data_IF_471209692376
#
_entry.id   IF_471209692376
#
_cell.length_a   1.000
_cell.length_b   1.000
_cell.length_c   1.000
_cell.angle_alpha   90.00
_cell.angle_beta   90.00
_cell.angle_gamma   90.00
#
_symmetry.space_group_name_H-M   'P 1'
#
loop_
_entity.id
_entity.type
_entity.pdbx_description
1 polymer ?
#
# COMPACT_ATOMS: atom_id res chain seq x y z
N UNK A 1 105.01 6.94 -59.03
CA UNK A 1 103.16 6.48 -59.35
C UNK A 1 102.47 5.54 -59.70
N UNK A 2 103.77 4.61 -58.55
CA UNK A 2 102.46 3.21 -57.95
C UNK A 2 102.10 3.59 -56.40
N UNK A 3 102.37 4.71 -55.88
CA UNK A 3 102.30 4.63 -54.29
C UNK A 3 100.95 5.93 -54.23
N UNK A 4 99.98 6.66 -55.44
CA UNK A 4 99.15 7.61 -55.44
C UNK A 4 97.88 7.14 -55.57
N UNK A 5 97.53 5.72 -56.53
CA UNK A 5 96.79 4.84 -56.65
C UNK A 5 96.12 4.00 -55.52
N UNK A 6 96.92 3.45 -54.71
CA UNK A 6 96.50 2.67 -53.63
C UNK A 6 95.77 3.19 -52.07
N UNK A 7 96.23 4.78 -52.11
CA UNK A 7 95.35 5.67 -51.02
C UNK A 7 94.60 5.86 -51.94
N UNK A 8 94.00 6.24 -53.14
CA UNK A 8 92.78 6.62 -54.12
C UNK A 8 91.64 5.15 -53.51
N UNK A 9 92.37 4.17 -53.28
CA UNK A 9 91.10 2.92 -53.62
C UNK A 9 90.91 2.87 -51.86
N UNK A 10 91.76 2.95 -50.84
CA UNK A 10 92.01 2.53 -49.27
C UNK A 10 90.50 3.67 -49.13
N UNK A 11 90.48 5.04 -49.46
CA UNK A 11 89.57 6.14 -49.18
C UNK A 11 88.32 5.76 -49.51
N UNK A 12 88.38 4.75 -51.07
CA UNK A 12 86.95 4.72 -51.85
C UNK A 12 86.17 3.56 -51.39
N UNK A 13 87.38 2.59 -50.62
CA UNK A 13 86.57 1.58 -49.75
C UNK A 13 86.06 1.69 -48.19
N UNK A 14 86.66 2.96 -47.90
CA UNK A 14 86.21 3.81 -46.53
C UNK A 14 84.64 4.03 -46.39
N UNK A 15 84.74 4.96 -47.67
CA UNK A 15 84.15 5.56 -47.82
C UNK A 15 82.84 4.62 -48.23
N UNK A 16 82.77 3.72 -49.13
CA UNK A 16 81.64 2.82 -49.14
C UNK A 16 81.59 2.51 -48.11
N UNK A 17 82.00 1.86 -46.86
CA UNK A 17 82.05 0.67 -45.91
C UNK A 17 81.21 1.90 -45.12
N UNK A 18 81.09 3.47 -44.72
CA UNK A 18 80.47 4.16 -44.05
C UNK A 18 79.10 4.66 -44.84
N UNK A 19 78.88 3.97 -46.01
CA UNK A 19 77.59 4.27 -46.86
C UNK A 19 76.68 2.80 -46.77
N UNK A 20 77.68 1.98 -46.57
CA UNK A 20 76.83 0.69 -46.29
C UNK A 20 76.07 0.39 -44.87
N UNK A 21 77.51 0.84 -44.08
CA UNK A 21 76.85 1.05 -42.49
C UNK A 21 75.51 2.17 -42.19
N UNK A 22 75.66 3.28 -43.03
CA UNK A 22 74.67 4.50 -43.43
C UNK A 22 73.00 3.86 -43.70
N UNK A 23 73.34 2.90 -44.57
CA UNK A 23 72.31 2.64 -45.26
C UNK A 23 71.55 0.86 -44.79
N UNK A 24 72.51 0.36 -43.89
CA UNK A 24 72.20 -0.71 -43.11
C UNK A 24 71.15 -0.06 -41.66
N UNK A 25 71.63 0.91 -41.29
CA UNK A 25 70.72 1.84 -40.31
C UNK A 25 69.49 2.01 -40.44
N UNK A 26 69.43 2.58 -41.84
CA UNK A 26 67.98 3.24 -42.32
C UNK A 26 67.24 2.21 -42.43
N UNK A 27 67.96 0.98 -43.05
CA UNK A 27 66.85 -0.09 -43.07
C UNK A 27 66.09 -0.96 -42.06
N UNK A 28 67.30 -0.83 -40.93
CA UNK A 28 66.50 -1.24 -39.53
C UNK A 28 65.85 -0.13 -39.30
N UNK A 29 65.62 0.99 -38.84
CA UNK A 29 64.93 2.05 -38.91
C UNK A 29 63.64 1.63 -39.45
N UNK A 30 63.57 1.64 -40.80
CA UNK A 30 62.44 1.40 -41.62
C UNK A 30 61.84 0.22 -41.19
N UNK A 31 62.59 -0.72 -41.01
CA UNK A 31 61.92 -1.93 -40.61
C UNK A 31 61.49 -1.88 -39.35
N UNK A 32 61.70 -1.09 -37.89
CA UNK A 32 61.25 -1.09 -36.98
C UNK A 32 59.50 0.23 -36.94
N UNK A 33 60.05 1.35 -38.02
CA UNK A 33 58.70 1.81 -38.35
C UNK A 33 57.38 1.12 -38.56
N UNK A 34 58.04 0.30 -40.08
CA UNK A 34 56.75 -0.50 -40.46
C UNK A 34 56.53 -2.29 -39.69
N UNK A 35 57.17 -2.20 -38.49
CA UNK A 35 56.87 -3.35 -37.52
C UNK A 35 55.66 -2.37 -36.90
N UNK A 36 56.15 -1.35 -35.87
CA UNK A 36 54.82 -0.55 -35.02
C UNK A 36 53.77 -0.50 -36.28
N UNK A 37 54.05 0.19 -37.24
CA UNK A 37 52.71 0.49 -38.04
C UNK A 37 51.71 -0.73 -38.02
N UNK A 38 52.81 -2.15 -38.49
CA UNK A 38 51.54 -3.06 -38.89
C UNK A 38 51.01 -3.45 -37.04
N UNK A 39 51.76 -3.40 -36.10
CA UNK A 39 50.75 -3.58 -35.08
C UNK A 39 49.62 -2.63 -34.72
N UNK A 40 50.23 -1.49 -34.75
CA UNK A 40 48.90 -0.74 -34.91
C UNK A 40 47.50 -0.42 -35.36
N UNK A 41 48.22 -1.10 -37.11
CA UNK A 41 46.87 -1.62 -37.75
C UNK A 41 46.43 -2.33 -37.20
N UNK A 42 47.19 -3.87 -36.72
CA UNK A 42 46.33 -5.44 -36.34
C UNK A 42 45.57 -4.61 -34.89
N UNK A 43 46.56 -3.99 -34.07
CA UNK A 43 45.45 -3.59 -33.10
C UNK A 43 44.09 -2.18 -32.97
N UNK A 44 44.15 -1.84 -34.47
CA UNK A 44 42.86 -0.82 -34.48
C UNK A 44 41.66 -2.10 -35.48
N UNK A 45 42.12 -2.90 -35.97
CA UNK A 45 41.53 -3.51 -36.62
C UNK A 45 41.05 -4.66 -35.59
N UNK A 46 41.96 -5.27 -34.59
CA UNK A 46 41.12 -6.27 -33.49
C UNK A 46 40.16 -5.59 -32.79
N UNK A 47 39.74 -3.79 -32.40
CA UNK A 47 39.46 -3.37 -31.60
C UNK A 47 37.93 -3.28 -32.37
N UNK A 48 37.94 -3.00 -33.29
CA UNK A 48 36.82 -2.62 -34.54
C UNK A 48 35.84 -3.93 -34.61
N UNK A 49 36.38 -5.32 -34.54
CA UNK A 49 36.34 -6.62 -34.83
C UNK A 49 35.22 -7.17 -33.53
N UNK A 50 36.00 -6.45 -32.46
CA UNK A 50 35.46 -6.74 -30.96
C UNK A 50 34.38 -5.78 -30.54
N UNK A 51 33.66 -5.02 -31.18
CA UNK A 51 32.86 -4.28 -31.26
C UNK A 51 31.63 -4.17 -32.54
N UNK A 52 32.27 -4.20 -33.14
CA UNK A 52 31.39 -4.27 -34.65
C UNK A 52 31.33 -5.99 -35.22
N UNK A 53 30.18 -5.95 -35.41
CA UNK A 53 29.98 -7.27 -35.62
C UNK A 53 29.99 -7.67 -37.67
N UNK A 54 29.56 -5.88 -37.98
CA UNK A 54 30.22 -5.81 -39.27
C UNK A 54 30.94 -4.77 -39.53
N UNK A 55 32.12 -4.75 -40.56
CA UNK A 55 32.66 -3.39 -40.84
C UNK A 55 32.48 -3.47 -42.59
N UNK A 56 31.76 -2.63 -42.70
CA UNK A 56 31.74 -1.93 -44.50
C UNK A 56 32.57 -0.95 -44.30
N UNK A 57 33.04 -0.69 -46.10
CA UNK A 57 33.56 -0.03 -46.92
C UNK A 57 33.31 0.12 -48.43
N UNK A 58 32.54 1.74 -48.63
CA UNK A 58 32.58 1.84 -49.90
C UNK A 58 33.54 2.71 -50.83
N UNK A 59 33.19 2.79 -52.39
CA UNK A 59 34.11 3.95 -53.31
C UNK A 59 33.95 5.37 -52.55
N UNK A 60 35.00 6.26 -53.23
CA UNK A 60 35.07 7.41 -52.70
C UNK A 60 34.19 7.70 -53.07
N UNK A 61 32.85 7.68 -53.98
CA UNK A 61 31.38 8.37 -54.62
C UNK A 61 30.88 7.81 -53.83
N UNK A 62 30.94 7.16 -52.72
CA UNK A 62 29.88 6.49 -51.84
C UNK A 62 29.22 5.21 -52.49
N UNK A 63 29.49 4.74 -53.61
CA UNK A 63 29.26 3.59 -54.06
C UNK A 63 29.20 2.00 -53.17
N UNK A 64 28.52 1.35 -52.53
CA UNK A 64 29.29 0.11 -52.37
C UNK A 64 29.88 -0.85 -53.47
N UNK A 65 31.17 -1.32 -53.87
CA UNK A 65 31.55 -1.72 -54.50
C UNK A 65 33.05 -2.80 -54.42
N UNK A 66 32.56 -3.51 -52.48
CA UNK A 66 33.50 -4.30 -52.03
C UNK A 66 32.42 -5.35 -51.09
N UNK A 67 33.09 -6.35 -51.64
CA UNK A 67 32.02 -7.73 -50.93
C UNK A 67 32.55 -7.39 -49.28
N UNK A 68 31.55 -7.01 -48.49
CA UNK A 68 31.14 -7.19 -47.21
C UNK A 68 30.68 -8.72 -46.34
N UNK A 69 31.39 -9.86 -46.50
CA UNK A 69 31.29 -10.99 -45.91
C UNK A 69 30.19 -11.32 -44.92
N UNK A 70 30.80 -10.16 -43.50
CA UNK A 70 29.73 -10.27 -42.52
C UNK A 70 28.38 -9.88 -43.07
N UNK A 71 28.38 -8.72 -43.75
CA UNK A 71 27.14 -8.14 -44.25
C UNK A 71 26.15 -9.00 -45.03
N UNK A 72 26.90 -9.48 -45.91
CA UNK A 72 26.18 -10.95 -47.00
C UNK A 72 25.72 -12.20 -45.70
N UNK A 73 26.72 -12.75 -45.07
CA UNK A 73 26.21 -13.95 -43.72
C UNK A 73 25.18 -13.22 -42.91
N UNK A 74 25.15 -12.16 -42.85
CA UNK A 74 23.77 -11.89 -41.88
C UNK A 74 22.37 -11.51 -42.37
N UNK A 75 22.77 -10.74 -43.85
CA UNK A 75 21.46 -10.22 -44.27
C UNK A 75 20.77 -11.21 -45.20
N UNK A 76 22.18 -11.99 -45.79
CA UNK A 76 21.68 -13.14 -46.91
C UNK A 76 21.63 -12.37 -48.20
N UNK A 77 22.33 -11.35 -48.30
CA UNK A 77 22.24 -10.15 -49.69
C UNK A 77 23.28 -10.90 -50.80
N UNK A 78 23.28 -10.62 -51.55
CA UNK A 78 24.47 -11.14 -52.61
C UNK A 78 25.51 -9.81 -52.53
N UNK A 79 26.76 -9.99 -53.01
CA UNK A 79 27.60 -8.95 -53.47
C UNK A 79 26.79 -8.28 -54.97
N UNK A 80 26.29 -8.88 -55.57
CA UNK A 80 25.62 -8.35 -57.01
C UNK A 80 24.30 -7.33 -55.96
N UNK A 81 23.49 -8.23 -55.53
CA UNK A 81 22.68 -7.05 -54.46
C UNK A 81 23.12 -6.14 -54.44
N UNK A 82 24.49 -5.90 -53.37
CA UNK A 82 24.59 -4.81 -52.44
C UNK A 82 25.48 -3.92 -53.34
N UNK A 83 25.20 -4.26 -54.64
CA UNK A 83 25.57 -2.85 -55.65
C UNK A 83 25.19 -1.11 -55.22
N UNK A 84 25.91 -0.41 -55.78
CA UNK A 84 25.76 1.18 -55.42
C UNK A 84 24.50 1.57 -53.98
N UNK A 85 23.36 1.39 -53.93
CA UNK A 85 22.84 1.70 -52.95
C UNK A 85 21.81 0.28 -52.35
N UNK A 86 22.16 -0.59 -52.34
CA UNK A 86 21.31 -1.92 -52.30
C UNK A 86 21.03 -2.70 -51.67
N UNK A 87 22.05 -2.17 -50.33
CA UNK A 87 22.31 -2.37 -48.77
C UNK A 87 21.56 -1.99 -48.34
N UNK A 88 20.58 -0.87 -48.65
CA UNK A 88 19.17 -0.14 -47.95
C UNK A 88 18.09 -1.12 -48.16
N UNK A 89 18.25 -2.32 -49.29
CA UNK A 89 17.15 -3.47 -49.47
C UNK A 89 17.34 -4.11 -48.18
N UNK A 90 18.33 -4.38 -47.39
CA UNK A 90 17.83 -5.29 -46.29
C UNK A 90 17.36 -4.60 -45.03
N UNK A 91 17.14 -3.33 -45.17
CA UNK A 91 16.14 -2.39 -43.85
C UNK A 91 15.56 -2.46 -44.00
N UNK A 92 14.71 -2.15 -43.03
CA UNK A 92 12.70 -1.63 -42.48
C UNK A 92 12.62 -1.24 -43.41
N UNK A 93 11.49 -1.09 -43.99
CA UNK A 93 10.87 -0.51 -45.45
C UNK A 93 10.81 1.13 -44.77
N UNK A 94 10.25 1.26 -43.46
CA UNK A 94 9.99 2.85 -42.99
C UNK A 94 11.31 3.43 -42.55
N UNK A 95 12.69 2.92 -42.45
CA UNK A 95 14.11 3.53 -42.22
C UNK A 95 14.63 3.12 -43.58
N UNK A 96 14.58 3.17 -44.75
CA UNK A 96 15.57 2.69 -46.13
C UNK A 96 15.32 4.30 -46.17
N UNK A 97 14.36 5.21 -46.05
CA UNK A 97 14.30 6.35 -46.93
C UNK A 97 15.18 7.22 -45.99
N UNK A 98 15.69 7.30 -44.79
CA UNK A 98 16.14 7.85 -43.87
C UNK A 98 17.45 7.68 -43.98
N UNK A 99 17.90 6.46 -43.47
CA UNK A 99 19.04 5.93 -44.13
C UNK A 99 19.47 6.21 -44.96
N UNK A 100 19.45 6.16 -46.44
CA UNK A 100 19.60 6.56 -47.65
C UNK A 100 19.75 8.27 -47.74
N UNK A 101 18.87 8.66 -47.69
CA UNK A 101 19.29 10.17 -47.20
C UNK A 101 20.32 10.63 -46.25
N UNK A 102 20.39 9.86 -45.08
CA UNK A 102 21.35 10.37 -44.32
C UNK A 102 22.90 9.71 -45.49
N UNK A 103 22.90 8.69 -45.64
CA UNK A 103 23.90 8.39 -46.63
C UNK A 103 24.16 9.33 -47.58
N UNK A 104 23.43 9.58 -48.65
CA UNK A 104 23.60 10.70 -49.47
C UNK A 104 24.49 11.90 -48.29
N UNK A 105 23.62 12.89 -47.67
CA UNK A 105 24.26 13.89 -47.05
C UNK A 105 25.64 13.82 -46.28
N UNK A 106 25.81 12.62 -45.65
CA UNK A 106 27.23 12.36 -45.51
C UNK A 106 28.17 12.43 -46.24
N UNK A 107 27.71 11.43 -47.96
CA UNK A 107 28.55 11.75 -48.95
C UNK A 107 28.51 13.16 -49.14
N UNK A 108 28.10 13.48 -49.57
CA UNK A 108 27.82 15.35 -49.94
C UNK A 108 28.65 16.34 -49.32
N UNK A 109 28.11 16.25 -48.26
CA UNK A 109 29.09 17.04 -46.66
C UNK A 109 30.27 16.84 -46.75
N UNK A 110 30.57 15.42 -47.35
CA UNK A 110 32.59 14.96 -46.63
C UNK A 110 32.23 14.54 -45.39
N UNK A 111 31.18 14.52 -44.67
CA UNK A 111 30.59 13.89 -43.27
C UNK A 111 31.12 12.98 -42.54
N UNK A 112 30.35 12.62 -41.53
CA UNK A 112 29.47 11.53 -40.69
C UNK A 112 29.12 10.81 -41.15
N UNK A 113 28.79 9.75 -41.49
CA UNK A 113 27.34 8.95 -41.66
C UNK A 113 27.05 8.51 -40.15
N UNK A 114 25.66 8.56 -39.10
CA UNK A 114 25.70 8.13 -38.04
C UNK A 114 24.00 7.99 -38.15
N UNK A 115 23.97 6.70 -38.25
CA UNK A 115 22.17 6.60 -37.73
C UNK A 115 21.79 5.18 -37.15
N UNK A 116 20.60 5.05 -36.64
CA UNK A 116 20.41 3.82 -36.37
C UNK A 116 19.29 3.34 -37.27
N UNK A 117 18.98 1.66 -37.23
CA UNK A 117 18.09 1.34 -38.22
C UNK A 117 17.51 -0.33 -38.27
N UNK A 118 16.57 -0.45 -38.41
CA UNK A 118 16.20 -2.14 -38.64
C UNK A 118 16.90 -2.60 -39.66
N UNK A 119 17.77 -3.66 -39.46
CA UNK A 119 18.57 -4.65 -40.31
C UNK A 119 17.96 -5.73 -40.09
N UNK A 120 17.24 -6.23 -41.50
CA UNK A 120 16.71 -7.71 -41.45
C UNK A 120 18.06 -8.77 -41.28
N UNK A 121 17.40 -9.76 -40.49
CA UNK A 121 18.53 -10.76 -40.89
C UNK A 121 18.39 -12.11 -41.74
N UNK A 122 18.72 -12.89 -42.17
CA UNK A 122 18.57 -14.15 -43.28
C UNK A 122 17.30 -14.94 -42.32
N UNK A 123 16.69 -15.13 -40.86
CA UNK A 123 15.52 -15.60 -40.66
C UNK A 123 14.40 -14.80 -41.25
N UNK A 124 14.59 -13.08 -41.50
CA UNK A 124 13.29 -12.50 -41.37
C UNK A 124 12.86 -11.52 -40.21
N UNK A 125 13.76 -11.61 -39.55
CA UNK A 125 13.71 -10.77 -38.54
C UNK A 125 14.51 -9.33 -38.04
N UNK A 126 13.59 -8.78 -37.51
CA UNK A 126 14.47 -7.28 -37.74
C UNK A 126 15.29 -7.09 -36.29
N UNK A 127 16.56 -6.48 -35.96
CA UNK A 127 17.04 -6.25 -35.17
C UNK A 127 17.82 -4.76 -35.30
N UNK A 128 17.51 -3.94 -34.19
CA UNK A 128 18.24 -2.59 -34.45
C UNK A 128 19.45 -2.54 -34.19
N UNK A 129 20.19 -2.23 -35.75
CA UNK A 129 21.86 -1.50 -35.72
C UNK A 129 21.60 -0.36 -35.50
N UNK A 130 23.05 0.19 -35.26
CA UNK A 130 23.39 1.84 -34.86
C UNK A 130 24.61 1.53 -36.05
N UNK A 131 25.25 2.58 -37.10
CA UNK A 131 25.97 2.72 -37.77
C UNK A 131 26.62 3.91 -38.28
N UNK A 132 27.71 3.69 -37.91
CA UNK A 132 28.70 4.56 -38.22
C UNK A 132 29.72 4.50 -39.49
N UNK A 133 30.21 5.59 -39.76
CA UNK A 133 31.01 5.45 -41.23
C UNK A 133 31.74 7.14 -41.05
N UNK A 134 32.95 6.87 -41.59
CA UNK A 134 33.41 8.05 -41.92
C UNK A 134 34.34 7.89 -43.28
N UNK A 135 34.85 8.98 -44.10
CA UNK A 135 35.84 9.00 -44.85
C UNK A 135 37.08 9.13 -45.00
N UNK A 136 37.87 8.07 -45.49
CA UNK A 136 39.07 8.15 -45.58
C UNK A 136 40.02 9.22 -46.45
N UNK A 137 40.25 10.35 -45.90
CA UNK A 137 40.82 11.36 -46.66
C UNK A 137 42.36 11.16 -46.91
N UNK A 138 42.80 11.34 -48.29
CA UNK A 138 44.03 11.39 -48.72
C UNK A 138 44.71 12.43 -47.96
N UNK A 139 46.34 12.66 -48.15
CA UNK A 139 46.85 14.42 -47.55
C UNK A 139 46.72 15.38 -49.15
N UNK A 140 46.02 14.80 -50.16
CA UNK A 140 45.68 16.13 -51.26
C UNK A 140 44.37 16.26 -50.43
N UNK A 141 43.79 15.77 -49.62
CA UNK A 141 42.11 16.39 -49.20
C UNK A 141 41.14 15.22 -50.30
N UNK A 142 41.60 14.33 -50.87
CA UNK A 142 41.01 13.94 -51.52
C UNK A 142 40.02 12.15 -50.71
N UNK A 143 38.66 11.93 -50.92
CA UNK A 143 38.21 11.07 -50.18
C UNK A 143 38.46 9.66 -51.01
N UNK A 144 39.36 8.83 -50.62
CA UNK A 144 39.82 7.72 -50.88
C UNK A 144 38.78 6.43 -50.86
N UNK A 145 38.43 6.38 -50.42
CA UNK A 145 37.45 5.68 -49.80
C UNK A 145 36.65 5.42 -48.21
N UNK A 146 35.23 5.20 -48.37
CA UNK A 146 34.69 5.07 -47.00
C UNK A 146 34.56 4.09 -46.39
N UNK A 147 34.77 4.35 -44.58
CA UNK A 147 34.78 2.95 -43.74
C UNK A 147 33.51 3.38 -42.61
N UNK A 148 33.19 2.28 -42.10
CA UNK A 148 32.16 2.10 -41.05
C UNK A 148 32.36 1.25 -40.71
N UNK A 149 31.50 1.06 -39.39
CA UNK A 149 30.90 0.02 -38.74
C UNK A 149 29.18 -0.35 -38.55
N UNK A 150 28.88 -1.54 -38.29
CA UNK A 150 27.45 -1.53 -37.97
C UNK A 150 27.58 -2.54 -36.02
N UNK A 151 26.87 -2.05 -35.38
CA UNK A 151 26.35 -2.49 -34.15
C UNK A 151 25.48 -3.08 -33.88
N UNK A 152 25.36 -3.95 -33.37
CA UNK A 152 23.84 -4.15 -32.84
C UNK A 152 23.55 -4.08 -31.41
N UNK A 153 22.19 -3.07 -31.38
CA UNK A 153 22.14 -2.51 -30.13
C UNK A 153 21.35 -2.52 -29.33
N UNK A 154 19.86 -3.96 -30.19
CA UNK A 154 18.93 -4.73 -30.38
C UNK A 154 18.78 -4.50 -28.42
N UNK A 155 19.78 -5.28 -27.95
CA UNK A 155 19.29 -5.55 -26.34
C UNK A 155 19.55 -4.74 -25.66
N UNK A 156 20.13 -3.63 -26.03
CA UNK A 156 20.72 -2.25 -25.38
C UNK A 156 19.12 -2.01 -25.20
N UNK A 157 18.66 -1.29 -26.24
CA UNK A 157 17.61 -0.93 -26.48
C UNK A 157 16.24 -1.36 -25.91
N UNK A 158 16.52 -2.68 -26.19
CA UNK A 158 15.28 -3.90 -25.05
C UNK A 158 15.28 -3.12 -23.78
N UNK A 159 16.36 -3.64 -23.38
CA UNK A 159 16.99 -3.08 -21.85
C UNK A 159 16.08 -1.36 -21.42
N UNK A 160 16.68 -0.58 -22.07
CA UNK A 160 16.13 0.86 -21.99
C UNK A 160 14.74 1.26 -22.06
N UNK A 161 14.01 0.65 -23.19
CA UNK A 161 12.76 0.52 -23.40
C UNK A 161 12.23 -0.32 -22.17
N UNK A 162 12.42 -1.23 -21.41
CA UNK A 162 11.58 -2.28 -20.62
C UNK A 162 11.91 -1.59 -19.45
N UNK A 163 12.71 -1.23 -19.26
CA UNK A 163 13.47 -0.10 -18.00
C UNK A 163 12.61 1.17 -17.94
N UNK A 164 12.18 1.51 -19.07
CA UNK A 164 10.74 3.02 -19.21
C UNK A 164 9.78 2.90 -19.15
N UNK A 165 9.52 1.69 -19.40
CA UNK A 165 8.02 1.29 -19.18
C UNK A 165 7.77 0.82 -17.91
N UNK A 166 8.66 0.28 -17.19
CA UNK A 166 8.90 -0.34 -15.57
C UNK A 166 8.58 0.74 -15.02
N UNK A 167 9.26 2.18 -15.02
CA UNK A 167 9.50 3.01 -14.69
C UNK A 167 7.92 4.39 -14.79
N UNK A 168 7.85 3.76 -15.75
CA UNK A 168 6.00 5.14 -16.91
C UNK A 168 5.28 3.97 -16.24
N UNK A 169 5.12 2.75 -15.57
CA UNK A 169 3.87 2.08 -14.91
C UNK A 169 4.25 2.32 -13.65
N UNK A 170 5.16 1.69 -12.86
CA UNK A 170 5.61 2.28 -11.64
C UNK A 170 5.08 3.69 -11.12
N UNK A 171 5.97 4.57 -11.64
CA UNK A 171 4.60 5.69 -11.80
C UNK A 171 3.64 6.22 -12.00
N UNK A 172 3.05 5.56 -12.80
CA UNK A 172 1.06 5.54 -13.20
C UNK A 172 0.72 5.03 -12.26
N UNK A 173 0.94 3.69 -11.45
CA UNK A 173 0.30 3.13 -10.15
C UNK A 173 0.30 4.18 -9.17
N UNK A 174 1.55 4.59 -8.64
CA UNK A 174 1.18 5.78 -7.63
C UNK A 174 1.00 6.45 -7.63
N UNK A 175 0.96 7.68 -8.93
CA UNK A 175 -0.22 8.47 -9.25
C UNK A 175 -1.23 7.90 -8.26
N UNK A 176 -1.97 7.02 -8.96
CA UNK A 176 -3.40 6.93 -9.29
C UNK A 176 -4.12 6.23 -8.45
N UNK A 177 -2.79 5.79 -7.66
CA UNK A 177 -3.42 4.64 -5.87
C UNK A 177 -4.78 5.54 -5.32
N UNK A 178 -5.87 4.37 -5.48
CA UNK A 178 -6.68 5.31 -4.75
C UNK A 178 -7.03 5.24 -2.96
N UNK A 179 -5.17 5.46 -2.79
CA UNK A 179 -4.67 5.49 -1.17
C UNK A 179 -3.63 6.71 -1.27
N UNK A 180 -4.11 7.57 -0.14
CA UNK A 180 -3.35 9.18 -0.12
C UNK A 180 -1.70 8.62 -0.26
N UNK A 181 -0.60 8.59 -0.60
CA UNK A 181 0.57 8.42 -0.76
C UNK A 181 1.27 9.66 -0.27
N UNK A 182 2.68 9.71 0.43
CA UNK A 182 3.83 10.10 0.63
C UNK A 182 4.84 9.83 0.79
N UNK A 183 5.88 10.79 0.55
CA UNK A 183 6.76 10.58 0.60
C UNK A 183 8.07 11.80 0.93
N UNK A 184 9.11 11.38 2.06
CA UNK A 184 10.04 12.32 2.28
C UNK A 184 11.47 11.74 2.29
N UNK A 185 11.91 13.06 2.31
CA UNK A 185 13.80 12.89 2.64
C UNK A 185 14.40 11.99 3.78
N UNK A 186 15.61 11.91 3.92
CA UNK A 186 16.06 11.57 5.28
C UNK A 186 15.63 12.48 6.46
N UNK A 187 15.64 13.99 6.34
CA UNK A 187 14.98 14.84 7.48
C UNK A 187 13.77 15.09 7.35
N UNK A 188 12.83 14.47 6.78
CA UNK A 188 11.56 14.26 7.00
C UNK A 188 10.82 15.20 6.10
N UNK A 189 11.44 15.86 5.15
CA UNK A 189 10.73 16.56 4.52
C UNK A 189 10.15 16.01 3.11
N UNK A 190 8.84 16.03 2.93
CA UNK A 190 8.48 16.15 1.83
C UNK A 190 8.52 16.24 0.32
N UNK A 191 8.98 15.35 -0.19
CA UNK A 191 9.59 14.83 -1.87
C UNK A 191 8.54 14.04 -3.23
N UNK A 192 7.46 14.01 -2.22
CA UNK A 192 6.14 12.92 -3.27
C UNK A 192 5.10 13.14 -2.75
N UNK A 193 4.18 13.32 -3.26
CA UNK A 193 2.81 12.96 -2.82
C UNK A 193 1.80 12.54 -3.94
N UNK A 194 1.10 11.64 -4.10
CA UNK A 194 0.02 11.24 -5.22
C UNK A 194 -0.88 12.29 -4.79
N UNK A 195 -2.16 12.10 -6.16
CA UNK A 195 -3.24 12.71 -6.48
C UNK A 195 -4.19 12.37 -5.10
N UNK A 196 -4.35 11.03 -5.08
CA UNK A 196 -5.02 10.45 -3.74
C UNK A 196 -4.62 11.75 -2.60
N UNK A 197 -3.46 12.32 -2.28
CA UNK A 197 -3.17 13.00 -0.98
C UNK A 197 -3.33 14.37 -1.24
N UNK A 198 -3.43 14.52 -2.47
CA UNK A 198 -4.05 15.70 -2.81
C UNK A 198 -5.54 16.04 -2.65
N UNK A 199 -6.27 15.17 -2.83
CA UNK A 199 -7.84 14.85 -2.92
C UNK A 199 -8.12 14.67 -1.35
N UNK A 200 -7.44 14.33 -0.71
CA UNK A 200 -7.43 13.85 0.53
C UNK A 200 -7.58 15.11 1.75
N UNK A 201 -6.35 16.31 1.30
CA UNK A 201 -5.29 16.98 1.98
C UNK A 201 -6.42 18.66 1.29
N UNK A 202 -6.69 18.62 0.18
CA UNK A 202 -7.07 19.83 -0.54
C UNK A 202 -6.08 21.04 -0.84
N UNK A 203 -4.58 20.07 -0.64
CA UNK A 203 -3.19 20.16 -1.04
C UNK A 203 -3.06 19.95 -1.91
N UNK A 204 -2.55 21.43 -3.52
CA UNK A 204 -1.67 20.19 -4.35
C UNK A 204 -0.69 20.20 -4.37
N UNK A 205 -0.12 19.02 -5.38
CA UNK A 205 1.17 18.46 -4.81
C UNK A 205 2.29 19.30 -4.63
N UNK A 206 2.45 20.05 -5.58
CA UNK A 206 3.66 21.51 -5.90
C UNK A 206 3.63 22.06 -4.14
N UNK A 207 2.38 22.67 -3.68
CA UNK A 207 2.74 23.06 -2.25
C UNK A 207 2.66 22.57 -1.21
N UNK A 208 2.56 21.01 -1.24
CA UNK A 208 3.01 20.20 -0.04
C UNK A 208 4.63 19.19 -0.17
N UNK A 209 5.16 19.56 -1.18
CA UNK A 209 6.68 19.34 -1.38
C UNK A 209 7.28 20.43 0.28
N UNK A 210 8.38 19.58 1.10
CA UNK A 210 9.31 20.42 1.81
C UNK A 210 8.72 20.41 2.74
N UNK A 211 7.88 21.61 3.95
CA UNK A 211 7.23 21.37 5.05
C UNK A 211 5.66 22.39 4.14
N UNK A 212 5.17 21.87 3.18
CA UNK A 212 4.08 22.23 2.75
C UNK A 212 3.30 21.54 3.11
N UNK A 213 3.00 20.62 3.17
CA UNK A 213 1.90 19.94 3.69
C UNK A 213 1.74 20.38 5.20
N UNK A 214 2.33 21.32 5.93
CA UNK A 214 1.87 21.80 7.16
C UNK A 214 0.69 22.65 6.75
N UNK A 215 0.36 23.39 5.88
CA UNK A 215 -0.44 23.96 5.62
C UNK A 215 -2.04 23.03 5.55
N UNK A 216 -2.03 21.85 5.44
CA UNK A 216 -3.25 21.20 5.41
C UNK A 216 -3.78 20.89 6.91
N UNK A 217 -2.72 20.98 7.94
CA UNK A 217 -2.73 20.94 9.40
C UNK A 217 -3.99 22.01 9.96
N UNK A 218 -4.83 21.18 10.94
CA UNK A 218 -5.57 22.29 11.68
C UNK A 218 -4.85 23.04 12.46
N UNK A 219 -4.61 24.29 13.00
CA UNK A 219 -3.59 24.85 14.17
C UNK A 219 -3.51 24.39 15.24
N UNK A 220 -4.16 23.94 15.37
CA UNK A 220 -4.15 23.84 17.25
C UNK A 220 -3.21 22.46 17.24
N UNK A 221 -3.20 21.74 15.90
CA UNK A 221 -2.58 19.85 15.69
C UNK A 221 -0.78 20.20 15.30
N UNK A 222 -0.51 21.28 14.34
CA UNK A 222 1.02 21.41 14.03
C UNK A 222 1.81 21.15 14.93
N UNK A 223 2.12 21.55 15.96
CA UNK A 223 2.62 21.24 16.76
C UNK A 223 2.99 20.10 17.62
N UNK A 224 1.49 19.37 17.69
CA UNK A 224 2.17 18.27 18.49
C UNK A 224 2.42 17.26 17.30
N UNK A 225 2.08 17.10 16.12
CA UNK A 225 1.92 16.01 14.97
C UNK A 225 3.83 17.05 14.16
N UNK A 226 4.06 17.89 14.49
CA UNK A 226 5.27 17.96 13.96
C UNK A 226 6.54 17.00 14.63
N UNK A 227 6.28 17.48 16.25
CA UNK A 227 6.73 16.54 17.48
C UNK A 227 7.15 15.23 17.09
N UNK A 228 5.69 14.76 16.85
CA UNK A 228 5.72 12.98 16.97
C UNK A 228 6.37 12.99 15.46
N UNK A 229 6.47 13.66 14.44
CA UNK A 229 6.89 13.88 13.17
C UNK A 229 8.39 13.53 12.97
N UNK A 230 8.83 14.43 14.20
CA UNK A 230 10.66 14.55 14.01
C UNK A 230 10.85 13.79 15.32
N UNK A 231 9.84 13.32 16.09
CA UNK A 231 10.24 11.73 16.89
C UNK A 231 10.40 10.52 16.20
N UNK A 232 9.50 10.50 15.38
CA UNK A 232 10.05 9.07 14.17
C UNK A 232 10.86 9.18 13.27
N UNK A 233 11.56 10.47 12.62
CA UNK A 233 12.29 10.65 11.64
C UNK A 233 13.92 10.57 12.57
N UNK A 234 13.62 10.62 13.80
CA UNK A 234 14.77 10.35 14.68
C UNK A 234 14.80 8.70 14.96
N UNK A 235 14.06 8.08 15.24
CA UNK A 235 13.95 6.68 15.57
C UNK A 235 14.64 6.27 14.75
N UNK A 236 13.48 6.60 13.24
CA UNK A 236 13.87 5.38 12.41
C UNK A 236 13.34 4.02 12.43
N UNK A 237 12.39 4.32 12.94
CA UNK A 237 11.46 3.21 13.16
C UNK A 237 9.95 3.09 12.63
N UNK A 238 9.30 1.87 12.69
CA UNK A 238 7.51 1.77 12.42
C UNK A 238 6.61 1.71 13.43
N UNK A 239 6.85 2.37 14.62
CA UNK A 239 6.18 2.26 15.26
C UNK A 239 5.10 2.97 15.85
N UNK A 240 4.61 3.93 15.11
CA UNK A 240 3.55 5.07 15.66
C UNK A 240 2.68 5.34 14.32
N UNK A 241 1.55 5.51 14.79
CA UNK A 241 0.25 6.27 13.80
C UNK A 241 0.35 7.64 14.43
N UNK A 242 0.34 8.68 13.36
CA UNK A 242 -0.01 9.73 13.76
C UNK A 242 -1.34 10.37 13.50
N UNK A 243 -2.47 10.34 14.27
CA UNK A 243 -3.51 10.60 14.37
C UNK A 243 -3.53 12.53 14.07
N UNK A 244 -4.27 13.09 13.39
CA UNK A 244 -4.14 14.77 13.22
C UNK A 244 -5.31 14.86 12.56
N UNK A 245 -6.10 16.56 12.68
CA UNK A 245 -6.92 17.12 11.97
C UNK A 245 -6.52 17.55 11.12
N UNK A 246 -6.97 17.59 9.47
CA UNK A 246 -6.85 18.60 8.28
C UNK A 246 -7.85 19.42 8.58
N UNK A 247 -7.59 20.36 7.77
CA UNK A 247 -8.41 21.49 6.99
C UNK A 247 -8.41 21.51 5.37
N UNK A 248 -9.90 21.38 5.25
CA UNK A 248 -10.34 21.73 3.53
C UNK A 248 -10.39 22.71 3.38
N UNK A 249 -9.86 23.14 1.68
CA UNK A 249 -10.23 24.58 1.61
C UNK A 249 -11.68 25.18 1.13
N UNK A 250 -12.58 24.21 1.81
CA UNK A 250 -14.33 24.99 2.27
C UNK A 250 -14.36 25.05 3.47
N UNK A 251 -13.27 25.01 4.60
CA UNK A 251 -13.34 25.11 5.86
C UNK A 251 -13.78 23.96 6.71
N UNK A 252 -14.02 22.97 6.10
CA UNK A 252 -14.50 21.10 6.77
C UNK A 252 -13.51 20.58 7.17
N UNK A 253 -13.34 20.07 7.92
CA UNK A 253 -12.54 19.42 9.30
C UNK A 253 -12.64 17.91 8.83
N UNK A 254 -11.55 17.27 8.48
CA UNK A 254 -11.41 15.82 8.75
C UNK A 254 -9.95 15.21 9.72
N UNK A 255 -10.22 13.94 10.10
CA UNK A 255 -9.71 13.19 10.74
C UNK A 255 -8.62 12.43 10.19
N UNK A 256 -7.85 12.65 10.10
CA UNK A 256 -6.64 11.44 8.97
C UNK A 256 -5.73 11.09 10.25
N UNK A 257 -5.22 9.43 9.69
CA UNK A 257 -4.39 9.08 10.40
C UNK A 257 -2.92 8.67 9.15
N UNK A 258 -1.88 9.16 9.66
CA UNK A 258 -0.70 9.18 8.80
C UNK A 258 0.14 8.03 9.40
N UNK A 259 0.39 7.28 8.21
CA UNK A 259 1.29 5.58 8.97
C UNK A 259 2.99 6.17 7.90
N UNK A 260 3.88 6.06 8.39
CA UNK A 260 5.40 6.04 7.66
C UNK A 260 5.83 4.90 8.30
N UNK A 261 7.28 4.01 6.96
CA UNK A 261 8.08 3.56 6.83
C UNK A 261 9.18 3.91 6.37
N UNK A 262 10.46 3.55 7.01
CA UNK A 262 11.71 3.61 6.59
C UNK A 262 11.96 3.66 5.20
N UNK A 263 12.47 4.29 4.08
CA UNK A 263 12.77 3.95 2.90
C UNK A 263 14.60 3.83 3.37
N UNK A 264 15.35 2.73 3.07
CA UNK A 264 16.66 2.62 3.22
C UNK A 264 17.24 2.22 1.85
N UNK A 265 18.51 2.89 1.46
CA UNK A 265 19.39 2.51 0.26
C UNK A 265 19.93 0.78 0.57
N UNK A 266 21.23 0.83 -0.04
CA UNK A 266 21.42 -0.86 -0.35
C UNK A 266 22.40 -1.16 0.83
N UNK A 267 22.73 0.17 1.09
CA UNK A 267 23.83 0.21 2.52
C UNK A 267 23.00 -0.12 3.35
N UNK A 268 21.54 0.33 3.50
CA UNK A 268 20.84 0.00 4.88
C UNK A 268 20.68 1.51 5.67
N UNK A 269 21.53 2.35 5.32
CA UNK A 269 20.94 3.59 5.88
C UNK A 269 19.89 4.63 5.15
N UNK A 270 19.05 5.51 5.79
CA UNK A 270 17.54 5.88 5.85
C UNK A 270 18.13 6.91 4.76
N UNK A 271 17.06 6.96 3.31
CA UNK A 271 17.60 7.59 2.38
C UNK A 271 15.91 8.79 2.82
N UNK A 272 15.15 8.22 3.19
CA UNK A 272 13.74 8.85 3.58
C UNK A 272 12.53 7.77 4.13
N UNK A 273 11.66 8.46 3.98
CA UNK A 273 10.31 7.40 4.45
C UNK A 273 9.00 7.64 3.83
N UNK A 274 8.21 6.41 3.73
CA UNK A 274 7.01 6.37 2.76
C UNK A 274 6.19 5.98 3.35
N UNK A 275 4.82 6.88 3.28
CA UNK A 275 3.61 7.01 4.20
C UNK A 275 2.74 6.91 3.22
N UNK A 276 1.49 6.23 4.47
CA UNK A 276 -0.49 6.96 3.60
C UNK A 276 -0.57 7.60 4.56
N UNK A 277 -1.39 8.16 3.74
CA UNK A 277 -2.85 8.84 5.14
C UNK A 277 -4.45 8.81 4.73
N UNK A 278 -4.99 7.94 5.61
CA UNK A 278 -5.61 7.50 5.71
C UNK A 278 -6.92 8.26 5.99
N UNK A 279 -8.33 8.50 5.68
CA UNK A 279 -9.52 9.21 6.24
C UNK A 279 -9.67 8.18 7.28
N UNK A 280 -9.84 9.06 9.11
CA UNK A 280 -10.55 8.08 9.89
C UNK A 280 -11.98 8.43 10.63
N UNK A 281 -12.20 9.98 9.68
CA UNK A 281 -13.47 10.61 10.06
C UNK A 281 -14.76 9.66 10.62
N UNK A 282 -15.15 8.87 9.46
CA UNK A 282 -16.34 7.77 9.56
C UNK A 282 -16.18 6.48 10.94
N UNK A 283 -14.71 6.78 10.67
CA UNK A 283 -14.82 5.08 11.88
C UNK A 283 -14.83 5.88 13.49
N UNK A 284 -14.48 7.20 13.17
CA UNK A 284 -14.31 7.96 15.03
C UNK A 284 -15.76 8.33 14.86
N UNK A 285 -16.36 8.60 14.16
CA UNK A 285 -18.33 9.01 14.10
C UNK A 285 -19.03 8.02 14.41
N UNK A 286 -18.90 6.65 13.89
CA UNK A 286 -18.95 5.32 14.39
C UNK A 286 -18.73 4.91 15.65
N UNK A 287 -17.36 5.03 16.17
CA UNK A 287 -17.30 4.77 17.30
C UNK A 287 -17.31 5.40 18.47
N UNK A 288 -18.15 7.13 18.38
CA UNK A 288 -18.58 7.87 19.49
C UNK A 288 -20.16 7.74 19.18
N UNK A 289 -20.90 7.58 18.03
CA UNK A 289 -22.11 6.98 18.14
C UNK A 289 -22.55 5.60 18.72
N UNK A 290 -21.36 4.42 18.75
CA UNK A 290 -21.68 3.46 19.66
C UNK A 290 -21.17 3.66 20.89
N UNK A 291 -20.15 4.28 21.39
CA UNK A 291 -20.14 4.61 22.96
C UNK A 291 -21.46 5.49 23.38
N UNK A 292 -21.83 6.60 22.87
CA UNK A 292 -22.94 7.13 22.95
C UNK A 292 -24.28 6.62 23.71
N UNK A 293 -24.81 5.53 22.39
CA UNK A 293 -25.38 4.24 22.47
C UNK A 293 -25.38 3.33 23.47
N UNK A 294 -23.77 2.80 23.67
CA UNK A 294 -23.50 2.01 24.81
C UNK A 294 -23.82 2.75 26.07
N UNK A 295 -23.13 3.95 26.47
CA UNK A 295 -23.59 4.79 27.47
C UNK A 295 -25.49 5.18 27.86
N UNK A 296 -26.06 5.55 26.97
CA UNK A 296 -27.46 5.35 26.76
C UNK A 296 -28.51 4.32 27.70
N UNK A 297 -27.68 3.12 26.60
CA UNK A 297 -28.27 2.06 27.08
C UNK A 297 -27.76 1.36 28.92
N UNK A 298 -26.72 1.49 29.03
CA UNK A 298 -26.58 1.52 30.58
C UNK A 298 -27.00 2.03 31.42
N UNK A 299 -27.37 3.73 31.42
CA UNK A 299 -28.54 4.52 31.76
C UNK A 299 -29.98 4.06 31.64
N UNK A 300 -30.32 3.34 30.84
CA UNK A 300 -31.82 2.84 30.63
C UNK A 300 -31.75 1.31 31.97
N UNK A 301 -31.14 0.77 31.47
CA UNK A 301 -30.76 -0.65 32.24
C UNK A 301 -30.04 -0.46 33.83
N UNK A 302 -29.76 0.64 34.26
CA UNK A 302 -29.65 1.17 35.79
C UNK A 302 -31.13 1.85 36.19
N UNK A 303 -32.02 2.70 34.97
CA UNK A 303 -33.60 3.07 35.19
C UNK A 303 -34.52 1.77 35.60
N UNK A 304 -34.46 0.91 34.43
CA UNK A 304 -34.81 -0.77 34.83
C UNK A 304 -34.96 -1.10 35.69
N UNK A 305 -33.68 -1.03 36.53
CA UNK A 305 -33.17 -2.15 37.56
C UNK A 305 -33.93 -1.72 38.98
N UNK A 306 -34.08 -0.18 39.06
CA UNK A 306 -34.41 0.90 39.83
C UNK A 306 -35.76 0.76 40.04
N UNK A 307 -36.49 0.57 38.79
CA UNK A 307 -38.24 0.77 38.74
C UNK A 307 -38.47 -0.60 39.27
N UNK A 308 -37.59 -1.99 38.94
CA UNK A 308 -38.18 -2.98 39.47
C UNK A 308 -38.01 -3.14 40.76
N UNK A 309 -36.66 -3.33 40.99
CA UNK A 309 -36.59 -2.78 43.06
C UNK A 309 -37.40 -2.37 43.49
N UNK A 310 -38.54 -0.90 42.97
CA UNK A 310 -39.46 -0.37 43.62
C UNK A 310 -41.24 -0.84 43.20
N UNK A 311 -41.02 -1.69 42.31
CA UNK A 311 -42.27 -2.26 41.83
C UNK A 311 -42.98 -3.14 42.57
N UNK A 312 -41.95 -4.25 42.94
CA UNK A 312 -42.07 -5.16 43.82
C UNK A 312 -41.36 -5.23 45.28
N UNK A 313 -41.49 -4.05 46.29
CA UNK A 313 -40.80 -3.98 47.26
C UNK A 313 -41.00 -5.18 48.54
N UNK A 314 -40.18 -6.35 48.99
CA UNK A 314 -40.44 -7.28 50.04
C UNK A 314 -40.42 -6.28 51.23
N UNK A 315 -41.45 -5.79 51.79
CA UNK A 315 -41.83 -4.47 52.91
C UNK A 315 -41.67 -5.66 54.05
N UNK A 316 -40.79 -5.74 55.19
CA UNK A 316 -40.88 -5.81 56.56
C UNK A 316 -42.57 -5.21 57.42
N UNK A 317 -43.55 -6.21 57.33
CA UNK A 317 -44.42 -5.16 58.69
C UNK A 317 -43.76 -5.55 60.18
N UNK A 318 -43.30 -7.11 60.73
CA UNK A 318 -42.63 -7.63 61.80
C UNK A 318 -41.48 -8.52 61.01
N UNK A 319 -40.86 -8.68 62.11
CA UNK A 319 -39.60 -9.84 62.28
C UNK A 319 -40.01 -11.09 61.84
N UNK A 320 -41.19 -11.48 61.60
CA UNK A 320 -42.23 -12.58 61.57
C UNK A 320 -43.40 -12.23 60.17
N UNK A 321 -43.74 -11.38 59.58
CA UNK A 321 -44.48 -10.95 58.32
C UNK A 321 -43.90 -10.28 57.75
N UNK A 322 -43.87 -10.73 56.53
CA UNK A 322 -43.71 -9.90 55.04
C UNK A 322 -44.32 -9.50 54.17
N UNK A 323 -44.73 -8.31 53.67
CA UNK A 323 -45.71 -7.92 52.57
C UNK A 323 -45.12 -8.00 51.14
N UNK A 324 -45.45 -7.89 50.15
CA UNK A 324 -45.06 -7.76 49.14
C UNK A 324 -46.31 -7.10 48.11
N UNK A 325 -46.35 -5.95 47.94
CA UNK A 325 -47.00 -4.96 47.49
C UNK A 325 -47.01 -5.09 45.60
N UNK A 326 -47.53 -5.30 44.89
CA UNK A 326 -47.59 -5.84 43.03
C UNK A 326 -48.62 -4.47 42.87
N UNK A 327 -48.11 -4.00 42.01
CA UNK A 327 -48.76 -2.38 41.57
C UNK A 327 -48.33 -2.56 40.08
N UNK A 328 -49.29 -2.15 39.51
CA UNK A 328 -49.05 -1.70 37.89
C UNK A 328 -49.68 -3.45 37.02
N UNK A 329 -48.97 -3.56 35.66
CA UNK A 329 -48.79 -4.49 35.00
C UNK A 329 -48.40 -6.08 35.64
N UNK A 330 -48.83 -6.99 35.29
CA UNK A 330 -48.21 -8.36 36.02
C UNK A 330 -48.34 -9.11 34.52
N UNK A 331 -47.04 -9.44 34.35
CA UNK A 331 -46.58 -9.89 32.85
C UNK A 331 -45.82 -11.63 33.21
N UNK A 332 -45.90 -12.71 33.03
CA UNK A 332 -45.56 -13.38 33.21
C UNK A 332 -44.00 -13.83 33.80
N UNK A 333 -42.54 -12.97 32.98
CA UNK A 333 -41.48 -12.81 33.48
C UNK A 333 -42.02 -11.77 35.11
N UNK A 334 -42.34 -10.63 35.18
CA UNK A 334 -42.77 -9.99 36.33
C UNK A 334 -43.26 -11.09 37.79
N UNK A 335 -43.94 -12.00 36.74
CA UNK A 335 -44.59 -13.12 38.01
C UNK A 335 -43.58 -13.99 38.49
N UNK A 336 -42.35 -14.39 37.71
CA UNK A 336 -41.28 -15.21 37.97
C UNK A 336 -40.24 -14.23 38.99
N UNK A 337 -40.04 -12.69 38.39
CA UNK A 337 -39.67 -12.30 39.41
C UNK A 337 -39.85 -12.48 40.84
N UNK A 338 -41.33 -12.08 41.35
CA UNK A 338 -42.38 -12.23 42.67
C UNK A 338 -41.96 -13.52 43.02
N UNK A 339 -42.01 -14.42 42.47
CA UNK A 339 -41.75 -15.84 43.23
C UNK A 339 -40.29 -15.68 43.54
N UNK A 340 -39.02 -15.10 42.98
CA UNK A 340 -38.00 -15.65 43.21
C UNK A 340 -37.42 -14.74 44.54
N UNK A 341 -38.11 -13.35 44.51
CA UNK A 341 -37.62 -12.08 45.85
C UNK A 341 -39.13 -12.55 46.91
N UNK A 342 -39.97 -12.95 46.63
CA UNK A 342 -40.60 -13.30 47.98
C UNK A 342 -39.78 -14.69 48.70
N UNK A 343 -39.58 -15.90 48.01
CA UNK A 343 -39.36 -16.98 48.58
C UNK A 343 -37.48 -16.80 48.85
N UNK A 344 -36.78 -15.91 48.46
CA UNK A 344 -35.52 -15.61 49.05
C UNK A 344 -35.56 -14.84 50.20
N UNK A 345 -36.47 -13.65 50.52
CA UNK A 345 -37.23 -12.92 51.35
C UNK A 345 -37.71 -14.09 52.44
N UNK A 346 -38.58 -15.01 52.68
CA UNK A 346 -38.75 -15.36 53.10
C UNK A 346 -37.88 -16.41 53.91
N UNK A 347 -36.96 -16.78 52.80
CA UNK A 347 -35.58 -18.06 53.91
C UNK A 347 -34.64 -17.29 54.52
N UNK A 348 -34.41 -15.78 53.88
CA UNK A 348 -33.70 -14.89 54.91
C UNK A 348 -34.42 -14.36 55.81
N UNK A 349 -35.56 -14.23 55.94
CA UNK A 349 -35.82 -13.31 57.23
C UNK A 349 -36.67 -14.64 58.60
N UNK A 350 -36.99 -15.92 57.61
CA UNK A 350 -37.43 -16.71 58.40
C UNK A 350 -38.93 -16.36 58.33
N UNK A 351 -39.74 -15.36 57.94
CA UNK A 351 -41.14 -15.18 58.11
C UNK A 351 -42.03 -16.29 58.41
N UNK A 352 -42.95 -15.88 59.52
CA UNK A 352 -43.85 -17.07 59.73
C UNK A 352 -45.03 -16.75 58.31
N UNK A 353 -45.57 -15.81 58.11
CA UNK A 353 -46.27 -15.31 56.96
C UNK A 353 -45.74 -14.23 56.14
N UNK A 354 -46.32 -14.61 54.72
CA UNK A 354 -45.86 -13.36 53.70
C UNK A 354 -47.28 -13.19 52.62
N UNK A 355 -47.21 -11.48 52.69
CA UNK A 355 -48.77 -11.19 52.39
C UNK A 355 -48.46 -10.61 51.00
N UNK A 356 -48.96 -11.27 49.75
CA UNK A 356 -48.96 -10.60 48.66
C UNK A 356 -49.99 -9.85 47.96
N UNK A 357 -49.66 -8.81 48.02
CA UNK A 357 -50.62 -7.48 47.73
C UNK A 357 -51.16 -7.63 46.46
N UNK A 358 -52.21 -8.14 46.07
CA UNK A 358 -52.49 -7.95 44.77
C UNK A 358 -53.70 -6.33 44.25
N UNK A 359 -53.74 -5.70 44.98
CA UNK A 359 -54.71 -4.54 45.21
C UNK A 359 -54.29 -3.81 43.95
N UNK A 360 -53.21 -3.44 43.67
CA UNK A 360 -52.51 -2.61 42.65
C UNK A 360 -52.24 -3.30 41.45
N UNK A 361 -53.07 -4.76 41.15
CA UNK A 361 -53.05 -4.98 40.12
C UNK A 361 -54.37 -5.31 39.08
N UNK A 362 -54.32 -4.45 37.82
CA UNK A 362 -55.24 -4.01 37.09
C UNK A 362 -56.02 -5.63 36.44
N UNK A 363 -55.72 -6.23 35.87
CA UNK A 363 -55.89 -7.59 35.17
C UNK A 363 -55.13 -8.74 35.71
N UNK A 364 -55.57 -9.39 35.98
CA UNK A 364 -54.40 -10.70 36.18
C UNK A 364 -54.86 -12.25 35.04
N UNK A 365 -54.94 -12.45 34.74
CA UNK A 365 -55.13 -13.89 33.13
C UNK A 365 -54.70 -14.87 34.14
N UNK A 366 -54.76 -16.37 33.55
CA UNK A 366 -54.48 -17.47 33.61
C UNK A 366 -52.96 -17.89 34.09
N UNK A 367 -52.37 -17.60 33.34
CA UNK A 367 -50.79 -17.94 33.29
C UNK A 367 -50.44 -16.99 34.42
N UNK A 368 -50.50 -15.76 34.95
CA UNK A 368 -50.32 -14.83 36.18
C UNK A 368 -50.72 -15.60 37.33
N UNK A 369 -52.36 -15.83 37.33
CA UNK A 369 -52.53 -16.45 38.57
C UNK A 369 -51.95 -17.50 38.73
N UNK A 370 -51.45 -18.48 38.02
CA UNK A 370 -50.92 -19.48 38.07
C UNK A 370 -49.36 -19.81 38.79
N UNK A 371 -48.79 -18.62 38.14
CA UNK A 371 -47.36 -18.13 38.57
C UNK A 371 -47.61 -17.70 39.86
N UNK A 372 -48.53 -16.80 40.56
CA UNK A 372 -48.73 -16.50 41.77
C UNK A 372 -49.25 -17.39 42.97
N UNK A 373 -50.23 -18.36 42.47
CA UNK A 373 -50.18 -19.56 43.58
C UNK A 373 -49.14 -20.42 43.27
N UNK A 374 -47.99 -20.63 42.35
CA UNK A 374 -46.64 -21.82 42.55
C UNK A 374 -46.01 -20.74 43.83
N UNK A 375 -45.91 -19.49 43.38
CA UNK A 375 -45.44 -18.76 44.87
C UNK A 375 -45.64 -18.93 46.25
N UNK A 376 -46.93 -18.55 46.09
CA UNK A 376 -47.51 -19.06 47.07
C UNK A 376 -47.26 -20.73 47.95
N UNK A 377 -47.32 -21.46 47.18
CA UNK A 377 -47.26 -22.89 47.03
C UNK A 377 -45.75 -23.22 47.92
N UNK A 378 -44.39 -21.98 47.21
CA UNK A 378 -43.51 -22.72 46.90
C UNK A 378 -43.44 -21.95 48.43
N UNK A 379 -43.23 -20.67 48.74
CA UNK A 379 -43.31 -20.18 49.98
C UNK A 379 -43.83 -20.48 51.07
N UNK A 380 -44.68 -22.00 51.20
CA UNK A 380 -45.22 -22.47 52.39
C UNK A 380 -44.58 -23.78 52.28
N UNK A 381 -44.13 -24.30 51.47
CA UNK A 381 -42.40 -25.25 51.67
C UNK A 381 -41.47 -25.12 52.36
N UNK A 382 -41.30 -23.48 52.19
CA UNK A 382 -39.85 -22.97 53.11
C UNK A 382 -40.84 -22.71 54.72
N UNK A 383 -41.68 -22.72 54.96
CA UNK A 383 -42.39 -22.55 56.24
C UNK A 383 -43.41 -21.45 56.80
N UNK A 384 -43.42 -20.57 55.24
CA UNK A 384 -44.14 -19.50 56.05
C UNK A 384 -45.78 -19.55 54.79
N UNK A 385 -46.69 -19.06 55.82
CA UNK A 385 -48.11 -19.03 55.43
C UNK A 385 -48.01 -18.04 54.41
N UNK A 386 -48.85 -18.21 53.91
CA UNK A 386 -49.23 -16.84 52.04
C UNK A 386 -50.19 -16.38 52.35
N UNK A 387 -50.89 -15.15 52.31
CA UNK A 387 -52.36 -14.65 52.42
C UNK A 387 -51.82 -13.69 51.45
N UNK A 388 -53.07 -14.07 50.05
CA UNK A 388 -53.24 -12.89 49.12
C UNK A 388 -54.18 -12.29 49.38
N UNK A 389 -54.04 -10.79 49.35
CA UNK A 389 -54.63 -10.07 49.31
C UNK A 389 -55.02 -9.05 48.50
N UNK A 390 -56.27 -7.89 48.16
CA UNK A 390 -57.02 -7.55 47.02
C UNK A 390 -57.68 -8.26 46.40
N UNK A 391 -57.62 -9.96 46.45
CA UNK A 391 -58.82 -10.41 45.48
C UNK A 391 -59.79 -9.88 45.22
N UNK A 392 -60.77 -9.81 43.82
CA UNK A 392 -61.78 -9.10 43.18
C UNK A 392 -62.38 -10.20 42.70
N UNK A 393 -63.80 -10.22 42.42
CA UNK A 393 -64.43 -11.22 42.01
C UNK A 393 -63.55 -11.95 40.24
N UNK A 394 -63.37 -11.02 39.87
CA UNK A 394 -62.98 -11.44 38.24
C UNK A 394 -61.68 -12.21 38.80
N UNK A 395 -60.83 -11.75 39.25
CA UNK A 395 -59.11 -12.54 39.93
C UNK A 395 -59.75 -14.00 40.53
N UNK A 396 -60.84 -13.92 41.41
CA UNK A 396 -61.50 -15.06 42.06
C UNK A 396 -61.59 -16.11 41.09
N UNK A 397 -62.37 -15.82 40.24
CA UNK A 397 -63.01 -16.28 38.89
C UNK A 397 -62.05 -17.22 37.86
N UNK A 398 -61.05 -16.58 37.70
CA UNK A 398 -59.93 -17.11 37.36
C UNK A 398 -59.44 -18.06 37.96
N UNK A 399 -59.03 -17.74 39.05
CA UNK A 399 -58.07 -18.18 39.70
C UNK A 399 -59.49 -19.89 40.33
N UNK A 400 -60.45 -19.71 40.62
CA UNK A 400 -61.16 -20.98 40.56
C UNK A 400 -61.36 -22.15 39.51
N UNK A 401 -61.33 -21.37 38.03
CA UNK A 401 -61.16 -21.81 36.68
C UNK A 401 -59.79 -23.12 36.45
N UNK A 402 -58.87 -22.23 37.06
CA UNK A 402 -57.20 -23.22 37.11
C UNK A 402 -57.16 -24.31 37.95
N UNK A 403 -58.52 -24.76 39.09
CA UNK A 403 -58.44 -25.78 39.41
C UNK A 403 -57.65 -25.67 40.90
N UNK A 404 -57.09 -24.34 41.36
CA UNK A 404 -56.04 -24.55 42.35
C UNK A 404 -56.85 -25.63 43.94
N UNK A 405 -56.43 -25.93 44.30
CA UNK A 405 -56.22 -26.51 45.76
C UNK A 405 -56.27 -25.02 46.76
N UNK A 406 -57.59 -24.24 46.69
CA UNK A 406 -57.76 -23.03 47.90
C UNK A 406 -57.21 -23.74 49.55
N UNK A 407 -57.73 -25.12 49.91
CA UNK A 407 -57.80 -25.90 50.99
C UNK A 407 -56.53 -25.05 51.70
N UNK A 408 -55.64 -24.54 51.41
CA UNK A 408 -54.34 -23.60 51.93
C UNK A 408 -54.25 -22.37 51.97
N UNK A 409 -54.08 -21.60 51.21
CA UNK A 409 -53.41 -20.08 50.77
C UNK A 409 -55.35 -19.01 50.92
N UNK A 410 -54.75 -18.30 52.10
CA UNK A 410 -55.99 -17.99 52.58
C UNK A 410 -56.04 -16.36 51.84
N UNK A 411 -56.94 -16.21 51.42
CA UNK A 411 -57.45 -14.68 50.78
C UNK A 411 -57.96 -13.74 51.50
N UNK A 412 -57.82 -12.89 51.28
CA UNK A 412 -58.76 -11.03 51.53
C UNK A 412 -58.89 -10.70 50.69
N UNK A 413 -59.81 -9.31 50.84
CA UNK A 413 -60.49 -8.32 49.81
C UNK A 413 -59.42 -7.51 49.86
N UNK A 414 -58.54 -7.25 51.19
CA UNK A 414 -57.85 -5.96 51.21
C UNK A 414 -56.23 -6.30 51.80
N UNK A 415 -55.45 -5.22 51.72
CA UNK A 415 -53.98 -5.65 52.34
C UNK A 415 -54.15 -5.22 53.80
N UNK A 416 -54.93 -4.49 54.42
CA UNK A 416 -55.60 -4.33 55.83
C UNK A 416 -55.98 -5.42 56.56
N UNK A 417 -56.78 -6.22 55.84
CA UNK A 417 -57.28 -7.17 56.41
C UNK A 417 -56.53 -8.44 56.81
N UNK A 418 -55.88 -8.67 55.63
CA UNK A 418 -54.64 -9.70 55.42
C UNK A 418 -53.57 -9.32 56.14
N UNK A 419 -52.91 -7.93 56.67
CA UNK A 419 -52.27 -7.87 58.33
C UNK A 419 -52.92 -7.83 59.44
N UNK A 420 -53.85 -7.43 59.48
CA UNK A 420 -54.62 -8.09 60.30
C UNK A 420 -54.63 -9.75 61.22
N UNK A 421 -55.18 -10.27 60.25
CA UNK A 421 -54.75 -12.06 60.01
C UNK A 421 -53.60 -12.12 60.24
N UNK A 422 -52.79 -11.84 59.52
CA UNK A 422 -50.64 -12.12 59.44
C UNK A 422 -50.64 -11.75 61.05
N UNK A 423 -50.72 -10.87 61.85
CA UNK A 423 -50.78 -10.78 62.91
C UNK A 423 -51.53 -11.93 63.81
N UNK A 424 -52.47 -12.11 63.76
CA UNK A 424 -53.37 -13.54 64.63
C UNK A 424 -52.64 -14.15 64.35
N UNK A 425 -52.41 -14.82 62.86
CA UNK A 425 -51.52 -16.22 62.61
C UNK A 425 -50.12 -16.35 63.07
N UNK A 426 -49.12 -15.31 63.16
CA UNK A 426 -48.35 -15.27 64.17
C UNK A 426 -47.98 -14.93 65.53
N UNK A 427 -48.86 -14.19 65.84
CA UNK A 427 -49.54 -14.88 67.51
C UNK A 427 -49.64 -16.01 68.35
N UNK A 428 -50.30 -17.35 67.10
CA UNK A 428 -50.97 -18.19 67.30
C UNK A 428 -49.70 -19.58 67.00
N UNK A 429 -47.96 -19.08 67.10
CA UNK A 429 -47.04 -19.86 67.07
C UNK A 429 -45.92 -19.39 67.48
N UNK A 430 -45.72 -18.55 68.27
CA UNK A 430 -45.06 -18.05 69.12
C UNK A 430 -45.42 -18.42 70.87
#
# INVERSE_FOLDING_TARGET
>A
MAHETTDSHADEMSALRERIASLEARVAELEQEQHELRMSAAQSHALVAAVAEISWSTNADGSTGLASPQWCALTGQTVEELQGIGWADALHPEDRAQAAMAWQNAVAARGVYDVEFRLRHQDGVYHQYWSIGVPHVLEDGSIRKWIGCCVDVTEQRQMERALRMSEERSRSITLRLPVAVFETDAEGRTRFVNDSWSAVTGVPARQALGDGWLRALHSDDVKETVEKWSELVRAGEQKQTIDFRICLPDGSLRWVSARAVPLRDAEGEIEGFIGTLTDISDRLQAEQLLRETMTQNEVIEAQRQRLADLSTPLIPITDRILTMPLVGALDPERAEQVLTTLLEGVSRTGAAVAILDITGVAVVDTQVASALLRAAQAARLLGAEVILSGIRAEVAQTLVGLGAEFGNIMTTSSLKVGIDRAMKAASRRG
#
